data_IF_497581349475
#
_entry.id   IF_497581349475
#
_cell.length_a   1.000
_cell.length_b   1.000
_cell.length_c   1.000
_cell.angle_alpha   90.00
_cell.angle_beta   90.00
_cell.angle_gamma   90.00
#
_symmetry.space_group_name_H-M   'P 1'
#
loop_
_entity.id
_entity.type
_entity.pdbx_description
1 polymer ?
#
# COMPACT_ATOMS: atom_id res chain seq x y z
N UNK A 1 -18.58 -34.86 13.88
CA UNK A 1 -18.18 -33.24 13.74
C UNK A 1 -18.80 -32.47 14.63
N UNK A 2 -18.20 -31.64 15.85
CA UNK A 2 -19.08 -31.23 16.65
C UNK A 2 -19.45 -29.70 15.92
N UNK A 3 -20.47 -29.06 16.69
CA UNK A 3 -20.75 -27.70 15.74
C UNK A 3 -19.39 -26.63 15.99
N UNK A 4 -18.50 -26.91 16.94
CA UNK A 4 -17.72 -26.09 17.20
C UNK A 4 -16.22 -26.33 16.54
N UNK A 5 -16.43 -27.51 16.02
CA UNK A 5 -14.91 -28.20 15.82
C UNK A 5 -15.18 -27.26 13.87
N UNK A 6 -16.59 -27.23 13.41
CA UNK A 6 -17.16 -26.91 12.01
C UNK A 6 -16.50 -25.03 12.22
N UNK A 7 -16.77 -24.23 12.93
CA UNK A 7 -16.70 -23.54 13.62
C UNK A 7 -15.59 -22.54 13.60
N UNK A 8 -14.48 -23.70 14.34
CA UNK A 8 -13.20 -23.15 14.15
C UNK A 8 -12.49 -23.46 12.89
N UNK A 9 -13.06 -24.41 12.25
CA UNK A 9 -12.21 -24.56 10.34
C UNK A 9 -12.64 -23.58 10.04
N UNK A 10 -13.96 -23.05 10.12
CA UNK A 10 -14.31 -21.57 9.18
C UNK A 10 -13.37 -20.53 9.56
N UNK A 11 -13.19 -20.12 10.73
CA UNK A 11 -12.75 -19.42 10.98
C UNK A 11 -10.78 -19.51 11.05
N UNK A 12 -10.63 -20.56 10.74
CA UNK A 12 -9.25 -20.86 10.18
C UNK A 12 -9.13 -20.61 8.80
N UNK A 13 -9.87 -20.91 7.87
CA UNK A 13 -10.25 -20.67 6.57
C UNK A 13 -10.37 -19.37 6.02
N UNK A 14 -10.58 -18.37 6.73
CA UNK A 14 -11.21 -16.96 6.68
C UNK A 14 -9.60 -16.32 6.91
N UNK A 15 -9.10 -16.49 8.12
CA UNK A 15 -8.08 -16.18 8.51
C UNK A 15 -6.79 -16.29 7.94
N UNK A 16 -6.76 -17.89 6.95
CA UNK A 16 -6.14 -18.08 6.22
C UNK A 16 -6.01 -17.62 5.00
N UNK A 17 -7.13 -16.77 4.64
CA UNK A 17 -7.41 -16.31 3.39
C UNK A 17 -6.67 -14.96 3.30
N UNK A 18 -7.02 -14.27 4.31
CA UNK A 18 -6.28 -12.63 4.88
C UNK A 18 -4.78 -13.02 4.83
N UNK A 19 -4.41 -13.80 5.10
CA UNK A 19 -2.68 -13.97 5.50
C UNK A 19 -2.52 -14.04 3.96
N UNK A 20 -3.13 -14.87 3.03
CA UNK A 20 -2.71 -14.87 1.66
C UNK A 20 -2.82 -13.49 0.94
N UNK A 21 -3.93 -12.92 1.22
CA UNK A 21 -4.06 -12.02 0.47
C UNK A 21 -2.70 -10.59 0.90
N UNK A 22 -2.45 -10.74 2.04
CA UNK A 22 -1.50 -9.73 2.61
C UNK A 22 -0.08 -10.10 2.03
N UNK A 23 0.15 -11.77 1.94
CA UNK A 23 1.44 -12.33 1.66
C UNK A 23 1.56 -11.97 0.13
N UNK A 24 0.57 -11.90 -0.95
CA UNK A 24 0.85 -11.98 -2.17
C UNK A 24 0.51 -10.16 -2.40
N UNK A 25 0.23 -9.46 -1.80
CA UNK A 25 0.74 -7.66 -1.70
C UNK A 25 1.79 -7.55 -1.35
N UNK A 26 2.78 -8.16 -0.49
CA UNK A 26 3.87 -7.89 -0.49
C UNK A 26 4.61 -8.88 -0.93
N UNK A 27 4.41 -9.51 -1.36
CA UNK A 27 5.29 -11.07 -2.14
C UNK A 27 6.35 -10.23 -2.42
N UNK A 28 6.40 -9.06 -3.21
CA UNK A 28 7.47 -8.30 -4.35
C UNK A 28 8.09 -6.84 -3.36
N UNK A 29 7.84 -6.80 -2.41
CA UNK A 29 8.16 -5.76 -1.24
C UNK A 29 9.55 -6.29 -0.87
N UNK A 30 10.75 -6.12 -1.57
CA UNK A 30 12.09 -5.81 -0.57
C UNK A 30 12.02 -5.15 0.73
N UNK A 31 12.55 -5.99 1.36
CA UNK A 31 13.22 -5.17 2.90
C UNK A 31 14.08 -4.12 2.51
N UNK A 32 13.41 -3.38 1.96
CA UNK A 32 14.61 -1.87 1.73
C UNK A 32 15.38 -0.97 3.10
N UNK A 33 16.33 -1.83 3.34
CA UNK A 33 16.95 -0.54 4.37
C UNK A 33 17.68 0.35 3.63
N UNK A 34 16.31 1.35 3.92
CA UNK A 34 16.72 2.83 3.43
C UNK A 34 18.43 3.47 4.36
N UNK A 35 18.98 3.28 3.14
CA UNK A 35 20.40 3.86 2.94
C UNK A 35 20.11 5.87 3.06
N UNK A 36 20.34 6.25 4.99
CA UNK A 36 20.06 7.59 4.56
C UNK A 36 21.28 8.14 3.51
N UNK A 37 20.55 8.42 2.57
CA UNK A 37 21.36 8.91 1.45
C UNK A 37 20.00 10.45 1.39
N UNK A 38 21.01 11.60 0.50
CA UNK A 38 19.73 12.97 0.23
C UNK A 38 19.29 12.19 -0.70
N UNK A 39 17.48 12.49 -0.61
CA UNK A 39 16.63 11.90 -1.58
C UNK A 39 17.01 12.49 -2.74
N UNK A 40 16.82 12.16 -4.21
CA UNK A 40 16.93 12.83 -5.10
C UNK A 40 15.55 13.54 -5.35
N UNK A 41 14.59 12.79 -5.38
CA UNK A 41 13.38 13.26 -4.97
C UNK A 41 12.55 14.63 -4.78
N UNK A 42 11.88 15.50 -5.42
CA UNK A 42 11.76 16.92 -4.96
C UNK A 42 10.37 17.13 -4.12
N UNK A 43 10.10 18.26 -3.53
CA UNK A 43 8.34 17.95 -2.66
C UNK A 43 7.67 18.58 -3.61
N UNK A 44 7.66 18.85 -4.55
CA UNK A 44 6.84 19.01 -5.44
C UNK A 44 6.46 17.76 -6.09
N UNK A 45 7.38 16.56 -6.33
CA UNK A 45 6.80 14.86 -7.01
C UNK A 45 6.12 14.44 -5.90
N UNK A 46 6.80 14.83 -4.60
CA UNK A 46 6.60 14.20 -3.12
C UNK A 46 4.83 14.55 -3.28
N UNK A 47 4.95 15.76 -3.38
CA UNK A 47 3.25 16.45 -3.43
C UNK A 47 2.33 15.93 -4.50
N UNK A 48 2.53 15.54 -5.46
CA UNK A 48 2.03 15.19 -6.41
C UNK A 48 1.39 13.89 -6.20
N UNK A 49 2.54 13.11 -5.36
CA UNK A 49 2.40 11.42 -5.09
C UNK A 49 1.07 11.18 -3.79
N UNK A 50 1.42 12.41 -2.71
CA UNK A 50 0.81 12.16 -1.79
C UNK A 50 -1.17 12.42 -2.25
N UNK A 51 -0.87 13.04 -3.19
CA UNK A 51 -2.12 13.74 -4.22
C UNK A 51 -2.82 12.44 -4.43
N UNK A 52 -2.56 11.66 -5.30
CA UNK A 52 -2.42 11.02 -5.62
C UNK A 52 -3.46 9.28 -5.12
N UNK A 53 -2.53 9.27 -3.70
CA UNK A 53 -3.20 8.22 -2.75
C UNK A 53 -4.05 9.05 -2.00
N UNK A 54 -4.61 10.61 -1.93
CA UNK A 54 -5.35 10.89 -1.16
C UNK A 54 -6.48 10.86 -2.24
N UNK A 55 -6.48 11.23 -3.30
CA UNK A 55 -7.48 11.02 -4.69
C UNK A 55 -7.81 9.81 -4.80
N UNK A 56 -7.14 8.52 -4.87
CA UNK A 56 -7.76 7.23 -4.15
C UNK A 56 -8.00 6.67 -3.16
N UNK A 57 -8.38 7.60 -2.03
CA UNK A 57 -9.05 7.49 -1.10
C UNK A 57 -10.35 8.22 -0.91
N UNK A 58 -10.12 9.26 -1.94
CA UNK A 58 -12.29 10.36 -1.75
C UNK A 58 -12.69 10.01 -2.93
N UNK A 59 -11.63 9.64 -4.12
CA UNK A 59 -12.72 9.70 -5.30
C UNK A 59 -12.41 7.99 -5.94
N UNK A 60 -12.48 6.91 -5.23
CA UNK A 60 -12.50 5.42 -5.52
C UNK A 60 -13.19 5.54 -6.42
N UNK A 61 -14.45 5.80 -7.03
CA UNK A 61 -15.32 5.66 -8.16
C UNK A 61 -14.43 6.18 -9.62
N UNK A 62 -14.69 7.15 -9.43
CA UNK A 62 -13.65 8.28 -10.37
C UNK A 62 -12.68 7.09 -10.82
N UNK A 63 -11.22 7.02 -9.49
CA UNK A 63 -10.26 7.29 -10.26
C UNK A 63 -10.26 5.45 -10.50
N UNK A 64 -11.39 4.60 -10.55
CA UNK A 64 -11.64 3.29 -11.15
C UNK A 64 -11.71 3.68 -12.59
N UNK A 65 -11.77 4.26 -13.13
CA UNK A 65 -12.00 4.36 -14.67
C UNK A 65 -10.28 4.96 -15.06
N UNK A 66 -9.58 5.80 -14.19
CA UNK A 66 -8.37 6.02 -14.34
C UNK A 66 -7.54 4.68 -14.30
N UNK A 67 -7.41 4.05 -14.05
CA UNK A 67 -7.02 2.68 -13.51
C UNK A 67 -7.37 1.53 -13.99
N UNK A 68 -8.43 1.83 -15.04
CA UNK A 68 -9.26 0.63 -15.64
C UNK A 68 -9.49 -0.51 -15.19
N UNK A 69 -10.18 -0.34 -14.22
CA UNK A 69 -10.87 -1.62 -13.09
C UNK A 69 -9.68 -2.19 -12.50
N UNK A 70 -8.32 -2.04 -12.43
CA UNK A 70 -7.72 -2.54 -11.70
C UNK A 70 -7.87 -2.41 -9.91
N UNK A 71 -7.53 -3.31 -9.34
CA UNK A 71 -7.87 -3.58 -8.17
C UNK A 71 -7.82 -2.37 -7.47
N UNK A 72 -8.01 -1.85 -6.50
CA UNK A 72 -7.90 -0.29 -5.86
C UNK A 72 -7.14 -0.64 -4.58
N UNK A 73 -7.00 -1.99 -4.11
CA UNK A 73 -5.91 -2.49 -2.98
C UNK A 73 -4.51 -2.09 -3.41
N UNK A 74 -4.16 -3.11 -4.44
CA UNK A 74 -2.85 -3.27 -5.06
C UNK A 74 -2.77 -1.65 -5.70
N UNK A 75 -3.28 -0.92 -6.15
CA UNK A 75 -3.33 0.82 -6.99
C UNK A 75 -2.57 1.02 -5.04
N UNK A 76 -3.05 1.74 -4.46
CA UNK A 76 -2.97 1.92 -3.40
C UNK A 76 -1.92 1.60 -3.05
N UNK A 77 -1.08 0.17 -2.68
CA UNK A 77 0.18 -0.62 -1.95
C UNK A 77 1.06 -0.03 -3.11
N UNK A 78 0.85 0.14 -4.82
CA UNK A 78 1.89 0.55 -5.39
C UNK A 78 2.71 1.88 -5.13
N UNK A 79 1.40 2.98 -4.85
CA UNK A 79 1.73 4.21 -4.60
C UNK A 79 1.98 4.14 -3.09
N UNK A 80 1.69 3.73 -2.08
CA UNK A 80 2.45 3.82 -0.98
C UNK A 80 4.21 3.17 -1.18
N UNK A 81 4.17 1.90 -1.73
CA UNK A 81 5.70 2.15 -2.21
C UNK A 81 6.15 3.11 -2.85
N UNK A 82 5.84 3.44 -4.03
CA UNK A 82 6.46 4.38 -5.05
C UNK A 82 6.90 5.42 -3.54
N UNK A 83 5.92 5.96 -2.81
CA UNK A 83 6.12 6.97 -1.01
C UNK A 83 7.55 6.80 -0.67
N UNK A 84 8.16 5.61 -0.04
CA UNK A 84 8.54 4.90 0.76
C UNK A 84 10.10 4.96 -0.26
N UNK A 85 9.93 4.46 -1.40
CA UNK A 85 10.94 4.01 -2.40
C UNK A 85 11.64 5.50 -2.77
N UNK A 86 10.89 6.12 -2.93
CA UNK A 86 11.63 7.66 -3.62
C UNK A 86 12.07 8.58 -2.65
N UNK A 87 12.09 7.98 -1.73
CA UNK A 87 12.63 8.94 0.02
C UNK A 87 11.68 9.94 0.68
N UNK A 88 10.44 9.94 0.05
CA UNK A 88 9.52 11.28 0.20
C UNK A 88 9.14 11.14 1.93
N UNK A 89 8.61 10.24 2.77
CA UNK A 89 8.94 10.57 3.97
C UNK A 89 10.55 10.86 4.05
N UNK A 90 11.57 10.74 4.25
CA UNK A 90 12.65 11.46 4.72
C UNK A 90 12.95 12.70 4.21
N UNK A 91 12.84 12.97 3.18
CA UNK A 91 12.59 14.38 2.28
C UNK A 91 11.85 15.50 3.58
N UNK A 92 10.30 14.92 3.80
CA UNK A 92 9.33 15.71 4.72
C UNK A 92 10.24 16.09 5.95
N UNK A 93 10.80 14.84 6.85
CA UNK A 93 11.48 15.35 8.07
C UNK A 93 12.23 15.96 7.82
N UNK A 94 13.14 16.03 6.50
CA UNK A 94 14.61 17.32 6.08
C UNK A 94 14.19 18.48 6.55
N UNK A 95 12.95 19.08 5.58
CA UNK A 95 12.01 20.08 5.85
C UNK A 95 11.14 20.41 7.01
N UNK A 96 11.11 20.15 7.86
CA UNK A 96 10.24 19.62 8.71
C UNK A 96 8.75 19.95 8.73
N UNK A 97 8.72 18.79 7.99
CA UNK A 97 7.16 18.99 7.80
C UNK A 97 7.01 17.51 8.24
#
# INVERSE_FOLDING_TARGET
>A
MKLTEVAMLALMAALSWTQLEEWQLNRDDAIVLSEPGVPAVSLWQCGALKQRIADLSQHSAEVQFQYRGQNMADVNHYLEREWKQAGCEQLLVQQGY
#
